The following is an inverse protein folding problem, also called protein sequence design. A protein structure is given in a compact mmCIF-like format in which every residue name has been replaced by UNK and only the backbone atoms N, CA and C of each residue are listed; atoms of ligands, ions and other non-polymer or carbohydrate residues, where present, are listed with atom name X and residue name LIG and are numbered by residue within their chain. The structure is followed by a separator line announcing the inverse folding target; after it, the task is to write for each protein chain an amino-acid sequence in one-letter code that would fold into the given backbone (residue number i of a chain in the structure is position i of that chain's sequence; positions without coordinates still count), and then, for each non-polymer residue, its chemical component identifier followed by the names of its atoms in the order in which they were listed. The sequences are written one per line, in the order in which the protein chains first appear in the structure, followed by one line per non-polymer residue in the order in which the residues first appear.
data_IF_457492184468
#
_entry.id   IF_457492184468
#
_cell.length_a   1.000
_cell.length_b   1.000
_cell.length_c   1.000
_cell.angle_alpha   90.00
_cell.angle_beta   90.00
_cell.angle_gamma   90.00
#
_symmetry.space_group_name_H-M   'P 1'
#
loop_
_entity.id
_entity.type
_entity.pdbx_description
1 polymer ?
#
# COMPACT_ATOMS: atom_id res chain seq x y z
N UNK A 1 -36.79 -43.47 -78.84
CA UNK A 1 -37.46 -42.52 -77.90
C UNK A 1 -36.20 -41.65 -77.48
N UNK A 2 -36.27 -40.00 -77.69
CA UNK A 2 -35.41 -39.26 -77.61
C UNK A 2 -36.12 -38.33 -76.45
N UNK A 3 -35.55 -38.02 -75.56
CA UNK A 3 -35.73 -37.30 -74.27
C UNK A 3 -34.60 -36.02 -74.25
N UNK A 4 -34.20 -34.94 -74.68
CA UNK A 4 -33.96 -33.87 -74.98
C UNK A 4 -33.98 -33.29 -73.52
N UNK A 5 -33.44 -33.33 -72.72
CA UNK A 5 -33.15 -32.66 -71.31
C UNK A 5 -32.81 -31.11 -71.88
N UNK A 6 -34.00 -29.94 -71.68
CA UNK A 6 -33.56 -29.04 -71.99
C UNK A 6 -32.67 -28.56 -70.40
N UNK A 7 -31.17 -28.28 -70.98
CA UNK A 7 -30.73 -27.31 -69.64
C UNK A 7 -30.81 -25.94 -69.70
N UNK A 8 -31.70 -25.67 -68.66
CA UNK A 8 -32.38 -24.23 -68.75
C UNK A 8 -31.11 -23.26 -67.97
N UNK A 9 -30.17 -22.70 -68.97
CA UNK A 9 -29.43 -22.09 -69.21
C UNK A 9 -30.19 -20.31 -68.15
N UNK A 10 -29.87 -20.56 -66.77
CA UNK A 10 -30.20 -19.23 -66.36
C UNK A 10 -29.07 -18.06 -66.95
N UNK A 11 -29.90 -16.88 -67.26
CA UNK A 11 -28.81 -16.21 -67.52
C UNK A 11 -28.18 -15.37 -66.86
N UNK A 12 -26.59 -15.37 -66.81
CA UNK A 12 -26.00 -14.73 -66.12
C UNK A 12 -25.90 -13.45 -66.43
N UNK A 13 -26.64 -12.46 -65.32
CA UNK A 13 -26.76 -11.31 -65.48
C UNK A 13 -25.25 -10.55 -65.12
N UNK A 14 -24.89 -10.60 -66.62
CA UNK A 14 -23.41 -9.77 -66.25
C UNK A 14 -24.17 -7.92 -65.99
N UNK A 15 -24.52 -7.57 -65.11
CA UNK A 15 -25.22 -6.30 -64.76
C UNK A 15 -23.44 -5.79 -64.01
N UNK A 16 -22.66 -5.72 -64.82
CA UNK A 16 -21.33 -5.04 -63.97
C UNK A 16 -21.75 -3.99 -63.12
N UNK A 17 -21.60 -4.65 -62.07
CA UNK A 17 -20.86 -3.71 -60.88
C UNK A 17 -20.97 -2.47 -61.20
N UNK A 18 -21.99 -1.15 -60.89
CA UNK A 18 -21.52 0.27 -62.00
C UNK A 18 -20.87 0.86 -61.02
N UNK A 19 -19.98 1.77 -61.69
CA UNK A 19 -18.82 2.40 -61.07
C UNK A 19 -19.37 3.18 -59.99
N UNK A 20 -20.55 3.63 -59.60
CA UNK A 20 -21.48 4.30 -59.19
C UNK A 20 -21.52 3.54 -57.72
N UNK A 21 -21.81 2.09 -57.41
CA UNK A 21 -22.13 1.12 -56.83
C UNK A 21 -21.01 1.06 -55.92
N UNK A 22 -19.98 0.64 -56.71
CA UNK A 22 -19.01 0.68 -56.31
C UNK A 22 -18.00 1.85 -54.92
N UNK A 23 -18.14 2.83 -55.97
CA UNK A 23 -17.76 4.12 -55.14
C UNK A 23 -18.81 4.22 -54.05
N UNK A 24 -19.67 3.72 -53.97
CA UNK A 24 -20.69 3.95 -52.76
C UNK A 24 -20.31 2.73 -51.89
N UNK A 25 -20.21 1.78 -52.22
CA UNK A 25 -19.51 0.16 -51.36
C UNK A 25 -18.19 0.65 -50.66
N UNK A 26 -17.38 1.38 -51.78
CA UNK A 26 -15.98 1.98 -50.72
C UNK A 26 -16.22 3.12 -49.63
N UNK A 27 -17.59 4.07 -49.99
CA UNK A 27 -17.36 4.67 -48.98
C UNK A 27 -17.96 4.50 -47.70
N UNK A 28 -18.93 3.49 -47.97
CA UNK A 28 -19.74 3.12 -46.55
C UNK A 28 -18.76 2.15 -45.97
N UNK A 29 -17.83 1.20 -46.35
CA UNK A 29 -16.67 0.55 -46.04
C UNK A 29 -15.71 1.72 -45.16
N UNK A 30 -15.37 2.35 -45.87
CA UNK A 30 -14.45 3.86 -44.83
C UNK A 30 -15.00 4.40 -43.96
N UNK A 31 -16.43 4.51 -43.62
CA UNK A 31 -17.35 5.08 -42.54
C UNK A 31 -17.36 3.68 -41.57
N UNK A 32 -17.98 2.53 -41.81
CA UNK A 32 -17.80 1.71 -40.82
C UNK A 32 -16.47 1.44 -40.31
N UNK A 33 -15.58 1.04 -41.21
CA UNK A 33 -14.06 1.04 -40.85
C UNK A 33 -13.51 2.10 -39.50
N UNK A 34 -14.22 3.31 -39.84
CA UNK A 34 -13.64 4.63 -39.03
C UNK A 34 -14.31 4.57 -37.78
N UNK A 35 -15.80 4.17 -37.71
CA UNK A 35 -16.89 3.89 -36.55
C UNK A 35 -15.94 2.99 -35.78
N UNK A 36 -15.67 1.43 -36.23
CA UNK A 36 -14.73 0.73 -35.87
C UNK A 36 -13.70 0.29 -34.91
N UNK A 37 -12.89 1.29 -35.83
CA UNK A 37 -11.43 2.03 -35.18
C UNK A 37 -11.35 2.71 -33.78
N UNK A 38 -12.85 3.68 -34.03
CA UNK A 38 -12.76 4.45 -32.76
C UNK A 38 -14.02 3.50 -31.85
N UNK A 39 -14.37 3.45 -31.91
CA UNK A 39 -15.23 2.43 -30.89
C UNK A 39 -14.09 1.36 -30.24
N UNK A 40 -13.13 0.78 -31.00
CA UNK A 40 -11.96 -0.10 -30.57
C UNK A 40 -11.18 0.79 -29.75
N UNK A 41 -10.68 1.84 -30.18
CA UNK A 41 -9.60 2.70 -29.33
C UNK A 41 -10.80 3.32 -27.93
N UNK A 42 -11.94 3.19 -28.00
CA UNK A 42 -12.73 4.28 -26.86
C UNK A 42 -12.64 2.78 -25.92
N UNK A 43 -13.04 1.45 -26.28
CA UNK A 43 -13.18 0.07 -25.60
C UNK A 43 -11.51 0.29 -24.73
N UNK A 44 -10.59 -0.13 -25.63
CA UNK A 44 -9.03 -0.33 -24.53
C UNK A 44 -8.97 0.98 -24.04
N UNK A 45 -9.53 2.22 -24.26
CA UNK A 45 -8.88 3.29 -23.31
C UNK A 45 -9.92 2.69 -22.00
N UNK A 46 -11.23 2.56 -22.42
CA UNK A 46 -12.12 1.98 -21.06
C UNK A 46 -11.51 1.47 -20.59
N UNK A 47 -10.41 -0.34 -20.82
CA UNK A 47 -10.35 -1.44 -20.44
C UNK A 47 -9.14 -0.90 -19.42
N UNK A 48 -8.39 -0.29 -20.33
CA UNK A 48 -7.19 0.39 -19.12
C UNK A 48 -7.66 1.15 -18.20
N UNK A 49 -8.27 2.35 -18.04
CA UNK A 49 -8.87 2.44 -17.09
C UNK A 49 -8.85 1.98 -15.87
N UNK A 50 -10.01 0.56 -16.45
CA UNK A 50 -10.73 -0.17 -15.14
C UNK A 50 -9.65 -0.89 -14.45
N UNK A 51 -8.72 -1.61 -15.32
CA UNK A 51 -7.45 -2.25 -14.82
C UNK A 51 -6.70 -1.49 -13.68
N UNK A 52 -6.27 -0.18 -13.92
CA UNK A 52 -5.27 0.69 -13.31
C UNK A 52 -6.06 0.87 -12.25
N UNK A 53 -7.82 1.32 -12.17
CA UNK A 53 -8.95 1.62 -10.94
C UNK A 53 -8.32 0.35 -9.53
N UNK A 54 -8.89 -0.89 -10.28
CA UNK A 54 -8.33 -1.77 -9.51
C UNK A 54 -7.53 -1.88 -9.04
N UNK A 55 -6.08 -2.24 -9.72
CA UNK A 55 -5.05 -1.81 -9.03
C UNK A 55 -5.20 -1.11 -8.10
N UNK A 56 -5.10 -0.08 -7.88
CA UNK A 56 -4.65 1.02 -7.47
C UNK A 56 -5.91 0.75 -5.79
N UNK A 57 -6.57 0.11 -6.44
CA UNK A 57 -7.84 -0.07 -5.05
C UNK A 57 -6.82 -1.05 -4.02
N UNK A 58 -6.48 -2.22 -4.77
CA UNK A 58 -5.66 -3.48 -4.31
C UNK A 58 -4.24 -3.11 -3.67
N UNK A 59 -3.27 -2.20 -4.14
CA UNK A 59 -2.78 -1.73 -3.45
C UNK A 59 -2.77 -0.90 -2.52
N UNK A 60 -3.52 -0.07 -2.11
CA UNK A 60 -3.58 0.68 -0.68
C UNK A 60 -4.31 0.24 0.06
N UNK A 61 -5.26 -0.80 -0.63
CA UNK A 61 -5.52 -2.00 0.70
C UNK A 61 -4.64 -3.00 1.12
N UNK A 62 -3.59 -3.46 0.50
CA UNK A 62 -2.45 -4.09 0.81
C UNK A 62 -1.43 -3.44 1.78
N UNK A 63 -1.53 -1.97 1.25
CA UNK A 63 -0.73 -1.17 2.30
C UNK A 63 -0.94 -1.23 3.37
N UNK A 64 -2.72 -0.54 3.28
CA UNK A 64 -3.27 -0.10 4.39
C UNK A 64 -3.06 -1.75 5.52
N UNK A 65 -3.85 -2.68 5.09
CA UNK A 65 -3.95 -4.08 5.90
C UNK A 65 -2.72 -4.57 6.24
N UNK A 66 -1.75 -4.00 5.69
CA UNK A 66 0.21 -4.33 6.00
C UNK A 66 0.61 -3.43 7.28
N UNK A 67 0.43 -2.26 6.86
CA UNK A 67 0.40 -0.85 8.43
C UNK A 67 -0.18 -1.12 9.35
N UNK A 68 -1.76 -1.64 9.22
CA UNK A 68 -2.35 -2.32 10.33
C UNK A 68 -1.96 -3.36 11.05
N UNK A 69 -1.42 -4.02 10.29
CA UNK A 69 -0.95 -5.36 11.16
C UNK A 69 0.17 -5.60 11.61
N UNK A 70 1.08 -4.61 11.41
CA UNK A 70 2.07 -4.18 11.97
C UNK A 70 2.05 -3.17 13.26
N UNK A 71 0.98 -2.18 13.21
CA UNK A 71 0.41 -1.70 14.52
C UNK A 71 -0.08 -2.64 15.36
N UNK A 72 -0.56 -3.30 15.34
CA UNK A 72 -1.22 -4.30 16.06
C UNK A 72 -0.37 -4.94 16.61
N UNK A 73 0.80 -5.39 16.65
CA UNK A 73 1.82 -5.90 17.21
C UNK A 73 2.78 -5.10 17.91
N UNK A 74 2.64 -3.75 17.71
CA UNK A 74 3.60 -2.87 18.18
C UNK A 74 3.54 -2.75 20.22
N UNK A 75 4.91 -3.11 20.47
CA UNK A 75 5.22 -3.21 21.97
C UNK A 75 5.85 -2.18 22.78
N UNK A 76 6.14 -1.84 24.14
CA UNK A 76 7.19 -1.22 25.01
C UNK A 76 8.30 -2.11 25.02
N UNK A 77 8.97 -1.22 24.96
CA UNK A 77 10.78 -1.71 24.73
C UNK A 77 11.11 -1.65 26.16
N UNK A 78 10.91 -1.00 27.11
CA UNK A 78 11.51 -1.24 28.53
C UNK A 78 10.51 -1.08 29.97
N UNK A 79 11.09 -1.38 30.29
CA UNK A 79 9.85 -1.48 31.66
C UNK A 79 10.60 -0.10 32.76
N UNK A 80 8.83 0.86 32.05
CA UNK A 80 8.92 2.48 32.42
C UNK A 80 8.59 3.13 31.29
N UNK A 81 8.74 2.74 30.44
CA UNK A 81 8.68 3.39 28.90
C UNK A 81 6.80 2.70 29.22
N UNK A 82 6.07 4.04 28.64
CA UNK A 82 4.36 4.13 28.60
C UNK A 82 3.78 4.30 27.34
N UNK A 83 4.89 3.75 26.33
CA UNK A 83 4.32 3.85 24.72
C UNK A 83 5.27 3.37 23.91
N UNK A 84 4.87 2.57 22.96
CA UNK A 84 5.49 2.15 21.71
C UNK A 84 6.20 3.12 20.68
N UNK A 85 5.68 4.54 20.79
CA UNK A 85 6.13 5.30 19.77
C UNK A 85 7.47 6.18 20.18
N UNK A 86 8.66 6.24 18.91
CA UNK A 86 9.29 7.43 19.47
C UNK A 86 8.66 8.39 18.87
N UNK A 87 8.60 8.01 17.31
CA UNK A 87 7.88 9.46 16.28
C UNK A 87 6.22 9.42 16.16
N UNK A 88 5.10 10.28 16.57
CA UNK A 88 4.22 9.73 15.95
C UNK A 88 3.70 11.40 15.43
N UNK A 89 3.72 11.08 14.26
CA UNK A 89 3.35 12.53 13.58
C UNK A 89 2.41 12.41 12.21
N UNK A 90 1.59 13.50 11.48
CA UNK A 90 0.59 12.80 10.69
C UNK A 90 1.32 11.92 9.64
N UNK A 91 2.23 12.38 8.96
CA UNK A 91 2.75 11.38 7.88
C UNK A 91 4.04 10.70 8.96
N UNK A 92 4.48 10.08 9.87
CA UNK A 92 5.63 9.62 10.14
C UNK A 92 4.99 9.17 11.36
N UNK A 93 5.30 7.67 11.56
CA UNK A 93 4.73 6.57 12.66
C UNK A 93 6.20 5.89 13.01
N UNK A 94 7.34 5.94 14.06
CA UNK A 94 7.86 5.44 14.33
C UNK A 94 7.78 4.56 15.49
N UNK A 95 7.79 3.08 15.59
CA UNK A 95 7.48 2.98 16.95
C UNK A 95 8.69 1.10 16.99
N UNK A 96 8.47 0.26 18.21
CA UNK A 96 8.83 -0.99 17.79
C UNK A 96 7.88 -1.77 18.08
N UNK A 97 7.84 -3.42 17.28
CA UNK A 97 6.85 -4.16 16.89
C UNK A 97 7.89 -5.74 17.39
N UNK A 98 6.90 -6.82 17.61
CA UNK A 98 7.27 -7.65 17.39
C UNK A 98 7.11 -8.68 16.29
N UNK A 99 8.02 -8.20 14.93
CA UNK A 99 7.40 -8.63 13.98
C UNK A 99 8.49 -9.82 13.59
N UNK A 100 9.25 -10.82 15.01
CA UNK A 100 10.07 -11.87 14.87
C UNK A 100 9.20 -13.17 16.29
N UNK A 101 9.18 -14.58 16.21
CA UNK A 101 8.89 -15.14 16.36
C UNK A 101 10.16 -15.28 17.14
N UNK A 102 10.94 -15.54 18.23
CA UNK A 102 11.79 -15.99 18.50
C UNK A 102 11.54 -17.54 19.31
N UNK A 103 11.42 -18.37 18.58
CA UNK A 103 11.74 -19.31 19.12
C UNK A 103 12.91 -19.82 20.01
N UNK A 104 12.76 -18.99 21.51
CA UNK A 104 14.08 -19.63 22.30
C UNK A 104 14.09 -21.14 22.58
N UNK A 105 14.35 -22.43 22.09
CA UNK A 105 14.62 -23.34 22.54
C UNK A 105 15.31 -23.29 23.74
N UNK A 106 15.38 -23.92 24.94
CA UNK A 106 16.13 -23.61 25.99
C UNK A 106 17.24 -24.35 26.18
N UNK A 107 17.55 -24.92 24.86
CA UNK A 107 18.78 -25.61 24.84
C UNK A 107 20.02 -25.01 24.21
N UNK A 108 19.80 -24.00 23.47
CA UNK A 108 21.04 -22.96 22.62
C UNK A 108 20.89 -21.75 23.12
N UNK A 109 20.60 -21.37 24.51
CA UNK A 109 20.94 -20.39 24.97
C UNK A 109 21.80 -19.54 24.78
N UNK A 110 23.07 -19.32 23.29
CA UNK A 110 24.24 -18.45 23.02
C UNK A 110 23.68 -17.84 21.85
N UNK A 111 23.51 -16.85 22.19
CA UNK A 111 23.89 -15.71 21.56
C UNK A 111 23.24 -14.68 20.29
N UNK A 112 21.98 -14.74 20.26
CA UNK A 112 21.30 -13.58 19.78
C UNK A 112 19.68 -13.83 20.07
N UNK A 113 19.26 -13.17 20.71
CA UNK A 113 17.64 -12.95 21.30
C UNK A 113 17.61 -11.82 20.22
N UNK A 114 16.93 -12.33 19.47
CA UNK A 114 15.83 -11.30 18.16
C UNK A 114 15.02 -10.00 19.15
N UNK A 115 15.66 -9.02 19.21
CA UNK A 115 14.65 -8.15 20.01
C UNK A 115 13.40 -7.52 19.19
N UNK A 116 12.26 -6.54 19.79
CA UNK A 116 11.82 -5.91 18.99
C UNK A 116 12.50 -4.95 17.77
N UNK A 117 11.26 -5.52 16.89
CA UNK A 117 12.37 -4.59 15.30
C UNK A 117 11.74 -3.09 15.34
N UNK A 118 12.55 -2.14 15.12
CA UNK A 118 12.22 -0.62 14.75
C UNK A 118 11.17 0.02 13.95
N UNK A 119 10.39 0.07 13.18
CA UNK A 119 9.01 0.14 12.61
C UNK A 119 9.21 1.73 12.45
N UNK A 120 9.61 1.97 10.88
CA UNK A 120 9.20 3.44 10.58
C UNK A 120 8.70 3.59 9.38
N UNK A 121 6.99 4.09 9.51
CA UNK A 121 6.35 4.49 8.34
C UNK A 121 6.36 6.10 8.14
N UNK A 122 6.68 6.09 7.02
CA UNK A 122 7.35 7.92 6.50
C UNK A 122 6.86 8.01 5.07
N UNK A 123 5.80 9.74 5.01
CA UNK A 123 5.71 9.81 3.27
C UNK A 123 6.80 10.35 2.87
N UNK A 124 7.94 9.63 2.41
CA UNK A 124 9.19 9.95 1.72
C UNK A 124 8.34 11.11 0.04
N UNK A 125 8.94 12.12 0.03
CA UNK A 125 8.62 12.76 -1.23
C UNK A 125 9.40 12.25 -1.98
N UNK A 126 9.50 11.69 -3.27
CA UNK A 126 9.68 11.42 -4.46
C UNK A 126 10.93 12.31 -4.72
N UNK A 127 12.41 11.81 -5.27
CA UNK A 127 13.50 12.21 -5.81
C UNK A 127 14.06 11.75 -7.13
N UNK A 128 14.67 12.17 -7.83
CA UNK A 128 15.18 11.56 -8.82
C UNK A 128 16.05 10.52 -8.82
N UNK A 129 16.46 9.62 -9.42
CA UNK A 129 17.20 8.17 -8.52
C UNK A 129 16.47 7.13 -7.43
N UNK A 130 15.47 7.64 -6.40
CA UNK A 130 14.89 6.68 -5.87
C UNK A 130 13.44 5.79 -6.28
N UNK A 131 13.10 4.80 -5.75
CA UNK A 131 12.15 4.55 -5.95
C UNK A 131 10.70 5.14 -6.22
N UNK A 132 10.05 6.22 -5.94
CA UNK A 132 9.13 7.20 -6.12
C UNK A 132 9.75 8.57 -7.01
N UNK A 133 8.51 8.36 -7.36
CA UNK A 133 8.80 9.53 -8.94
C UNK A 133 8.58 10.65 -8.71
N UNK A 134 9.72 11.62 -8.71
CA UNK A 134 10.01 12.98 -8.18
C UNK A 134 8.75 14.13 -8.09
N UNK A 135 7.62 13.87 -8.40
CA UNK A 135 6.60 14.32 -8.37
C UNK A 135 5.36 13.93 -7.81
N UNK A 136 5.58 13.02 -6.87
CA UNK A 136 4.62 12.06 -5.71
C UNK A 136 5.24 11.83 -4.11
N UNK A 137 4.58 11.68 -3.43
CA UNK A 137 4.87 11.34 -2.32
C UNK A 137 4.52 9.27 -2.22
N UNK A 138 5.58 8.51 -1.64
CA UNK A 138 5.75 7.43 -1.50
C UNK A 138 5.09 7.28 0.23
N UNK A 139 4.29 5.67 0.55
CA UNK A 139 4.16 5.38 1.78
C UNK A 139 6.07 4.26 1.98
N UNK A 140 6.53 4.62 2.28
CA UNK A 140 8.08 3.93 2.94
C UNK A 140 7.90 3.43 4.31
N UNK A 141 7.89 1.67 4.13
CA UNK A 141 8.06 0.86 5.29
C UNK A 141 10.26 0.60 5.61
N UNK A 142 10.61 1.22 6.57
CA UNK A 142 12.29 0.97 6.85
C UNK A 142 11.82 0.49 8.47
N UNK A 143 12.72 -1.35 8.36
CA UNK A 143 12.53 -2.19 9.49
C UNK A 143 14.09 -1.90 9.71
N UNK A 144 14.71 -1.37 11.17
CA UNK A 144 15.57 -1.69 11.47
C UNK A 144 15.65 -2.82 12.86
N UNK A 145 16.65 -4.19 12.68
CA UNK A 145 16.44 -5.08 13.61
C UNK A 145 17.14 -3.89 14.59
N UNK A 146 17.22 -4.94 16.04
CA UNK A 146 17.51 -4.66 17.08
C UNK A 146 18.68 -5.87 17.70
N UNK A 147 19.70 -5.06 18.47
CA UNK A 147 20.58 -6.05 19.35
C UNK A 147 20.56 -6.04 20.72
N UNK A 148 19.69 -7.02 21.52
CA UNK A 148 20.03 -7.07 23.04
C UNK A 148 21.63 -6.90 23.30
N UNK A 149 21.65 -6.04 24.01
CA UNK A 149 22.70 -5.97 25.06
C UNK A 149 22.62 -6.56 26.56
N UNK A 150 23.53 -7.79 26.75
CA UNK A 150 22.87 -8.72 27.72
C UNK A 150 23.83 -8.32 29.10
N UNK A 151 23.20 -7.99 30.05
CA UNK A 151 23.51 -7.38 31.50
C UNK A 151 22.26 -7.60 32.57
N UNK A 152 22.33 -7.70 33.68
CA UNK A 152 21.25 -7.97 34.48
C UNK A 152 20.83 -6.29 34.42
N UNK A 153 19.73 -5.73 33.92
CA UNK A 153 18.93 -4.95 33.84
C UNK A 153 18.90 -4.47 32.43
N UNK A 154 19.45 -5.44 31.69
CA UNK A 154 19.92 -5.25 30.18
C UNK A 154 18.69 -4.61 29.47
N UNK A 155 18.47 -2.83 28.96
CA UNK A 155 17.68 -2.26 28.04
C UNK A 155 18.05 -2.62 26.68
N UNK A 156 17.21 -2.71 25.78
CA UNK A 156 17.02 -3.08 24.32
C UNK A 156 18.19 -1.55 24.02
N UNK A 157 19.47 -1.28 24.14
CA UNK A 157 19.82 -0.43 23.50
C UNK A 157 19.93 -0.59 21.81
N UNK A 158 19.39 0.55 21.40
CA UNK A 158 19.06 0.34 19.82
C UNK A 158 20.78 1.08 18.90
N UNK A 159 21.21 0.07 18.55
CA UNK A 159 22.53 0.73 17.90
C UNK A 159 22.04 1.51 16.78
N UNK A 160 22.90 2.58 16.27
CA UNK A 160 22.68 3.47 15.07
C UNK A 160 23.40 2.28 13.78
N UNK A 161 23.91 0.65 14.30
CA UNK A 161 24.82 0.13 12.85
C UNK A 161 23.48 -1.13 13.01
N UNK A 162 22.20 -0.79 13.39
CA UNK A 162 21.40 -2.08 13.17
C UNK A 162 20.89 -2.10 11.37
N UNK A 163 21.05 -3.74 11.06
CA UNK A 163 20.57 -4.09 9.32
C UNK A 163 19.01 -3.05 8.90
N UNK A 164 19.29 -2.24 8.56
CA UNK A 164 18.09 -1.40 8.11
C UNK A 164 17.01 -2.10 6.66
N UNK A 165 15.72 -2.54 6.79
CA UNK A 165 15.77 -2.87 5.01
C UNK A 165 14.63 -2.16 4.57
N UNK A 166 14.19 -1.21 3.33
CA UNK A 166 13.36 -0.38 3.02
C UNK A 166 12.63 -1.19 2.24
N UNK A 167 11.54 -0.51 1.83
CA UNK A 167 10.43 -0.73 0.78
C UNK A 167 9.40 -0.29 0.79
N UNK A 168 8.68 -0.07 -0.79
CA UNK A 168 8.09 1.09 -0.48
C UNK A 168 6.30 0.22 -0.68
N UNK A 169 5.79 0.48 0.02
CA UNK A 169 4.21 0.05 -0.17
C UNK A 169 3.02 0.78 -0.47
N UNK A 170 3.16 1.86 -1.07
CA UNK A 170 2.43 2.42 -1.84
C UNK A 170 2.90 3.69 -2.50
N UNK A 171 2.89 4.16 -3.99
CA UNK A 171 2.92 5.37 -4.88
C UNK A 171 1.93 6.49 -4.60
N UNK A 172 2.44 7.72 -5.36
CA UNK A 172 1.37 8.16 -5.60
C UNK A 172 0.36 8.85 -4.75
N UNK A 173 1.06 9.07 -3.13
CA UNK A 173 0.28 9.87 -1.88
C UNK A 173 0.33 11.21 -2.12
N UNK A 174 -0.89 11.36 -2.04
CA UNK A 174 -1.11 13.00 -1.85
C UNK A 174 -0.07 14.18 -1.00
N UNK A 175 0.86 15.07 -1.46
CA UNK A 175 1.57 15.49 -0.63
C UNK A 175 1.00 16.40 1.03
N UNK A 176 0.00 16.61 1.08
CA UNK A 176 -1.22 17.15 2.17
C UNK A 176 -2.01 15.97 2.49
N UNK A 177 -1.97 14.78 2.47
CA UNK A 177 -2.51 13.93 3.46
C UNK A 177 -2.13 13.64 4.56
N UNK A 178 -2.68 13.40 5.57
CA UNK A 178 -2.42 13.02 6.82
C UNK A 178 -2.77 11.52 6.80
N UNK A 179 -2.17 10.63 6.88
CA UNK A 179 -1.61 9.32 7.05
C UNK A 179 -1.98 8.53 8.35
N UNK A 180 -1.57 9.61 9.08
CA UNK A 180 -1.87 9.15 10.76
C UNK A 180 -2.24 9.79 11.84
N UNK A 181 -2.83 9.54 12.38
CA UNK A 181 -4.19 9.95 13.24
C UNK A 181 -3.99 9.43 14.75
N UNK A 182 -3.53 9.80 15.73
CA UNK A 182 -3.32 9.53 16.82
C UNK A 182 -4.78 9.74 17.93
N UNK A 183 -5.29 8.66 18.75
CA UNK A 183 -5.99 8.86 19.22
C UNK A 183 -6.02 7.93 21.15
N UNK A 184 -6.29 9.28 22.42
CA UNK A 184 -6.29 8.99 23.46
C UNK A 184 -6.90 7.62 24.08
N UNK A 185 -7.99 7.62 23.35
CA UNK A 185 -9.15 6.00 23.35
C UNK A 185 -9.05 4.81 22.99
N UNK A 186 -8.94 3.80 23.22
CA UNK A 186 -8.96 2.95 22.52
C UNK A 186 -10.63 2.68 22.17
N UNK A 187 -11.59 2.62 22.77
CA UNK A 187 -12.66 2.40 22.87
C UNK A 187 -14.12 3.73 21.99
N UNK A 188 -13.35 4.63 21.58
CA UNK A 188 -14.36 5.36 20.95
C UNK A 188 -13.46 5.87 19.87
N UNK A 189 -14.81 5.38 18.98
CA UNK A 189 -14.50 6.02 17.60
C UNK A 189 -14.82 7.45 17.06
N UNK A 190 -15.32 8.08 18.15
CA UNK A 190 -15.26 9.73 18.14
C UNK A 190 -14.96 10.04 18.86
N UNK A 191 -13.79 9.79 19.87
CA UNK A 191 -12.64 10.78 20.67
C UNK A 191 -12.19 11.52 19.78
N UNK A 192 -11.83 12.82 20.08
CA UNK A 192 -10.89 13.52 19.10
C UNK A 192 -9.91 13.35 19.25
N UNK A 193 -9.28 13.34 18.15
CA UNK A 193 -8.03 12.76 17.79
C UNK A 193 -6.75 13.55 18.74
N UNK A 194 -5.22 13.31 19.33
CA UNK A 194 -4.29 14.02 20.41
C UNK A 194 -3.73 15.23 18.95
N UNK A 195 -3.77 16.24 19.55
CA UNK A 195 -2.88 17.07 18.63
C UNK A 195 -1.44 16.95 18.22
N UNK A 196 -1.43 16.64 16.96
CA UNK A 196 -0.10 16.83 16.71
C UNK A 196 0.20 18.11 15.71
N UNK A 197 1.27 18.57 16.20
CA UNK A 197 2.08 19.33 15.66
C UNK A 197 3.06 19.60 14.55
N UNK A 198 3.80 20.42 13.87
CA UNK A 198 4.85 20.46 13.10
C UNK A 198 5.73 19.39 13.05
N UNK A 199 6.20 19.19 14.25
CA UNK A 199 6.95 17.83 14.48
C UNK A 199 6.41 16.92 15.44
N UNK A 200 5.53 16.79 15.11
CA UNK A 200 4.41 15.66 15.59
C UNK A 200 4.03 15.62 17.06
N UNK A 201 3.23 14.68 17.71
CA UNK A 201 2.88 14.70 18.88
C UNK A 201 3.80 15.02 20.40
N UNK A 202 3.50 15.76 21.23
CA UNK A 202 4.30 16.23 22.26
C UNK A 202 4.64 14.71 22.87
N UNK A 203 6.20 14.84 23.36
CA UNK A 203 6.65 13.59 24.57
C UNK A 203 5.09 13.14 25.30
N UNK A 204 4.73 14.01 25.73
CA UNK A 204 3.79 13.72 27.80
C UNK A 204 2.34 13.12 26.28
N UNK A 205 2.00 13.12 25.02
CA UNK A 205 0.88 13.05 24.86
C UNK A 205 1.17 11.34 24.05
N UNK A 206 2.80 11.10 23.54
CA UNK A 206 2.91 9.58 23.39
C UNK A 206 2.80 8.46 24.13
N UNK A 207 2.74 8.81 25.55
CA UNK A 207 1.91 7.97 26.43
C UNK A 207 0.55 7.75 26.68
N UNK A 208 -0.20 8.68 25.81
CA UNK A 208 -1.86 8.52 25.81
C UNK A 208 -2.37 8.26 25.00
N UNK A 209 -1.82 7.61 23.93
CA UNK A 209 -1.45 7.52 22.40
C UNK A 209 -2.41 5.41 22.98
N UNK A 210 -3.54 5.06 22.34
CA UNK A 210 -3.95 3.94 22.76
C UNK A 210 -4.73 3.43 21.40
N UNK A 211 -5.16 4.27 20.35
CA UNK A 211 -4.98 3.70 18.62
C UNK A 211 -4.59 4.70 18.01
N UNK A 212 -4.45 3.90 16.80
CA UNK A 212 -3.90 4.58 15.65
C UNK A 212 -5.39 4.64 14.49
N UNK A 213 -5.49 5.80 14.22
CA UNK A 213 -6.33 5.43 12.64
C UNK A 213 -5.21 6.19 11.60
N UNK A 214 -5.78 5.35 10.50
CA UNK A 214 -4.92 5.05 9.70
C UNK A 214 -5.44 5.60 8.52
N UNK A 215 -5.46 6.68 7.63
CA UNK A 215 -5.77 6.61 6.38
C UNK A 215 -5.25 7.01 5.02
N UNK A 216 -5.42 6.58 4.05
CA UNK A 216 -4.48 6.23 2.94
C UNK A 216 -5.28 6.57 1.22
N UNK A 217 -4.87 7.61 1.37
CA UNK A 217 -5.41 8.29 -0.21
C UNK A 217 -4.57 8.93 -1.03
N UNK A 218 -4.42 7.74 -1.93
CA UNK A 218 -3.61 8.29 -3.32
C UNK A 218 -3.99 9.34 -4.11
N UNK A 219 -3.18 10.58 -4.11
CA UNK A 219 -3.02 11.19 -5.68
C UNK A 219 -3.01 10.36 -6.83
N UNK A 220 -3.74 10.77 -7.88
CA UNK A 220 -3.15 10.41 -9.15
C UNK A 220 -1.81 9.62 -9.60
N UNK A 221 -1.86 8.38 -9.17
CA UNK A 221 -0.38 7.70 -9.39
C UNK A 221 0.18 7.80 -10.78
N UNK A 222 -0.85 7.33 -11.62
CA UNK A 222 -0.80 6.84 -13.05
C UNK A 222 -0.96 7.83 -14.25
N UNK A 223 -0.89 9.82 -13.87
CA UNK A 223 -1.03 10.34 -14.45
C UNK A 223 -2.30 10.45 -14.96
N UNK A 224 -3.94 9.90 -14.99
CA UNK A 224 -4.53 9.70 -15.29
C UNK A 224 -5.41 9.99 -14.27
N UNK A 225 -6.78 11.12 -14.79
CA UNK A 225 -7.51 11.20 -13.00
C UNK A 225 -8.24 10.04 -13.38
N UNK A 226 -8.38 9.37 -12.19
CA UNK A 226 -8.85 8.18 -11.51
C UNK A 226 -10.06 8.22 -10.31
N UNK A 227 -10.63 7.49 -10.19
CA UNK A 227 -11.85 7.95 -8.87
C UNK A 227 -10.96 7.14 -7.25
N UNK A 228 -10.49 8.43 -6.57
CA UNK A 228 -9.46 8.05 -5.58
C UNK A 228 -10.09 7.23 -5.07
N UNK A 229 -9.10 5.83 -4.47
CA UNK A 229 -9.62 4.96 -3.63
C UNK A 229 -8.79 5.50 -2.37
N UNK A 230 -9.39 5.48 -1.58
CA UNK A 230 -9.18 5.90 0.49
C UNK A 230 -9.54 4.25 1.31
N UNK A 231 -8.82 4.15 1.59
CA UNK A 231 -8.37 3.03 2.76
C UNK A 231 -8.27 3.72 4.23
N UNK A 232 -9.37 3.70 4.99
CA UNK A 232 -9.18 3.84 6.21
C UNK A 232 -9.64 3.07 7.72
N UNK A 233 -9.13 3.36 8.12
CA UNK A 233 -9.76 2.32 9.64
C UNK A 233 -9.19 2.58 10.70
N UNK A 234 -9.01 1.88 11.93
CA UNK A 234 -8.39 2.32 12.98
C UNK A 234 -7.76 0.96 13.58
N UNK A 235 -6.55 0.77 14.44
CA UNK A 235 -5.50 0.26 14.95
C UNK A 235 -5.79 0.59 16.32
N UNK A 236 -6.63 -0.65 17.45
CA UNK A 236 -6.02 -0.64 18.76
C UNK A 236 -4.80 -0.98 19.29
N UNK A 237 -3.69 -0.52 19.89
CA UNK A 237 -2.58 -0.79 20.66
C UNK A 237 -2.98 -1.43 21.80
N UNK A 238 -2.64 -2.55 21.67
CA UNK A 238 -2.51 -3.74 22.83
C UNK A 238 -1.22 -3.56 23.45
N UNK A 239 -1.59 -2.96 24.62
CA UNK A 239 -0.35 -2.51 25.39
C UNK A 239 0.15 -3.56 26.09
N UNK A 240 1.03 -4.28 25.34
CA UNK A 240 1.69 -5.27 25.82
C UNK A 240 3.34 -5.19 26.47
N UNK A 241 3.87 -4.78 27.47
CA UNK A 241 5.63 -4.54 27.82
C UNK A 241 6.12 -5.76 27.06
N UNK A 242 7.17 -5.93 26.58
CA UNK A 242 7.99 -6.57 26.18
C UNK A 242 8.50 -7.12 27.73
N UNK A 243 8.06 -8.15 28.49
CA UNK A 243 9.12 -8.50 30.08
C UNK A 243 9.81 -9.26 29.01
N UNK A 244 11.23 -8.74 29.34
CA UNK A 244 12.52 -9.41 28.70
C UNK A 244 12.57 -10.22 30.14
N UNK A 245 12.17 -11.06 30.07
CA UNK A 245 12.47 -12.75 31.07
C UNK A 245 13.42 -12.85 31.20
N UNK A 246 14.23 -12.45 31.93
CA UNK A 246 16.11 -12.74 31.73
C UNK A 246 15.62 -14.29 31.98
N UNK A 247 16.32 -15.34 31.52
CA UNK A 247 16.39 -16.76 32.11
C UNK A 247 16.93 -16.80 33.27
N UNK A 248 16.61 -16.96 33.94
CA UNK A 248 16.95 -17.00 35.66
C UNK A 248 18.09 -17.69 35.59
N UNK A 249 18.68 -17.37 36.27
CA UNK A 249 19.83 -18.31 37.20
C UNK A 249 19.04 -19.38 37.95
N UNK A 250 19.11 -20.39 36.84
CA UNK A 250 19.15 -21.75 37.68
C UNK A 250 20.66 -22.22 37.83
N UNK A 251 21.14 -21.71 39.10
CA UNK A 251 22.33 -22.16 40.09
C UNK A 251 21.58 -23.20 41.04
#
# INVERSE_FOLDING_TARGET
MRTLRLQRRRPRGDEGVTLAELLVSIGLMAVLGTLLVTLSVAVQRTSRSADLSAQQVADVRAAYERVASVMRVAVVLNDGDTTPFLTASGNDAVFFANLRTVNLSAANASTSVSGPTKVEYVAVPGATGTACKATEQCLVERLTSTSWSSGAGGTYAWRASGTTTSRVLLHGLSPSATLFSFNGSASSATAAPLPVGSTGLAPADLSKVRAVSITITPADAYGVSLPTATASGRVTLVGTSHAATVPGDLS
#
